data_IF_833258092516
#
_entry.id   IF_833258092516
#
_cell.length_a   1.000
_cell.length_b   1.000
_cell.length_c   1.000
_cell.angle_alpha   90.00
_cell.angle_beta   90.00
_cell.angle_gamma   90.00
#
_symmetry.space_group_name_H-M   'P 1'
#
loop_
_entity.id
_entity.type
_entity.pdbx_description
1 polymer ?
#
# COMPACT_ATOMS: atom_id res chain seq x y z
N UNK A 1 49.43 60.43 12.83
CA UNK A 1 49.25 59.27 13.79
C UNK A 1 47.70 59.19 12.56
N UNK A 2 47.79 57.62 12.26
CA UNK A 2 48.06 56.80 11.32
C UNK A 2 45.37 57.21 11.20
N UNK A 3 45.32 57.21 10.08
CA UNK A 3 43.90 57.18 9.45
C UNK A 3 44.04 56.05 9.25
N UNK A 4 42.59 55.71 10.21
CA UNK A 4 42.07 54.26 9.70
C UNK A 4 41.53 54.29 8.60
N UNK A 5 41.74 53.66 7.73
CA UNK A 5 40.88 53.68 6.61
C UNK A 5 39.57 52.25 6.58
N UNK A 6 38.74 52.48 5.84
CA UNK A 6 37.12 51.19 5.96
C UNK A 6 38.16 49.79 5.07
N UNK A 7 38.34 48.64 5.86
CA UNK A 7 38.47 47.60 4.66
C UNK A 7 37.21 47.43 3.54
N UNK A 8 37.41 47.11 2.39
CA UNK A 8 36.56 46.96 1.61
C UNK A 8 35.21 46.04 2.39
N UNK A 9 34.17 46.55 1.88
CA UNK A 9 32.97 45.23 2.07
C UNK A 9 33.21 43.77 1.36
N UNK A 10 33.58 42.57 1.44
CA UNK A 10 33.81 41.68 1.00
C UNK A 10 32.77 41.67 0.65
N UNK A 11 31.96 41.56 -0.65
CA UNK A 11 30.84 40.72 -2.01
C UNK A 11 30.96 39.46 -1.07
N UNK A 12 29.74 39.83 -0.53
CA UNK A 12 29.14 37.73 -0.56
C UNK A 12 28.43 37.68 -1.71
N UNK A 13 29.78 36.58 -2.29
CA UNK A 13 29.26 35.94 -3.46
C UNK A 13 27.80 35.04 -3.09
N UNK A 14 27.25 35.21 -4.39
CA UNK A 14 26.14 34.99 -4.31
C UNK A 14 25.86 33.57 -4.16
N UNK A 15 25.33 32.75 -2.97
CA UNK A 15 25.00 30.60 -3.34
C UNK A 15 25.05 30.62 -4.82
N UNK A 16 26.01 30.15 -5.12
CA UNK A 16 25.80 29.44 -7.07
C UNK A 16 25.32 27.89 -6.53
N UNK A 17 23.75 28.18 -6.64
CA UNK A 17 23.46 26.94 -6.98
C UNK A 17 24.32 25.87 -7.81
N UNK A 18 24.99 24.71 -7.00
CA UNK A 18 25.47 23.83 -8.23
C UNK A 18 24.63 22.89 -8.33
N UNK A 19 24.62 22.44 -9.69
CA UNK A 19 24.40 20.69 -10.35
C UNK A 19 24.92 20.33 -9.83
N UNK A 20 24.62 18.88 -10.20
CA UNK A 20 25.83 17.29 -10.06
C UNK A 20 25.22 16.59 -11.34
N UNK A 21 26.03 16.32 -11.96
CA UNK A 21 25.82 15.05 -13.38
C UNK A 21 25.86 13.48 -12.49
N UNK A 22 26.80 13.99 -11.08
CA UNK A 22 27.30 12.13 -10.62
C UNK A 22 26.75 11.66 -9.78
N UNK A 23 25.14 11.80 -9.30
CA UNK A 23 24.64 11.19 -8.52
C UNK A 23 24.25 9.52 -8.48
N UNK A 24 24.66 8.62 -7.97
CA UNK A 24 24.65 7.48 -8.06
C UNK A 24 24.08 6.77 -7.10
N UNK A 25 23.79 5.54 -7.14
CA UNK A 25 23.54 4.26 -6.35
C UNK A 25 21.59 3.89 -6.08
N UNK A 26 21.23 3.53 -5.38
CA UNK A 26 20.06 2.97 -4.84
C UNK A 26 19.43 4.17 -4.32
N UNK A 27 20.04 4.90 -3.43
CA UNK A 27 19.54 6.22 -2.96
C UNK A 27 19.42 7.32 -3.94
N UNK A 28 19.66 7.36 -5.64
CA UNK A 28 19.74 7.93 -6.80
C UNK A 28 18.18 7.20 -7.32
N UNK A 29 17.57 6.48 -7.37
CA UNK A 29 16.40 5.62 -7.69
C UNK A 29 15.60 5.73 -7.13
N UNK A 30 15.31 5.83 -5.45
CA UNK A 30 14.43 6.52 -4.53
C UNK A 30 13.37 7.52 -4.95
N UNK A 31 14.10 8.77 -5.64
CA UNK A 31 14.05 10.08 -5.39
C UNK A 31 12.94 9.98 -6.91
N UNK A 32 13.20 9.24 -7.63
CA UNK A 32 12.94 8.90 -9.03
C UNK A 32 10.99 8.17 -8.69
N UNK A 33 11.26 7.26 -7.99
CA UNK A 33 10.18 6.46 -7.75
C UNK A 33 8.88 7.89 -6.90
N UNK A 34 9.88 8.18 -6.04
CA UNK A 34 8.79 8.85 -5.14
C UNK A 34 8.00 10.06 -6.24
N UNK A 35 9.24 10.95 -6.96
CA UNK A 35 8.36 11.87 -8.13
C UNK A 35 7.50 10.89 -9.16
N UNK A 36 7.55 9.92 -9.63
CA UNK A 36 6.17 8.96 -10.10
C UNK A 36 4.94 8.80 -9.21
N UNK A 37 5.61 8.63 -8.10
CA UNK A 37 4.43 8.17 -7.08
C UNK A 37 3.60 9.78 -6.98
N UNK A 38 4.48 10.57 -6.79
CA UNK A 38 3.76 12.04 -7.07
C UNK A 38 2.42 12.14 -8.31
N UNK A 39 3.09 12.44 -9.43
CA UNK A 39 2.23 12.15 -10.59
C UNK A 39 1.27 11.52 -10.59
N UNK A 40 0.94 10.19 -10.11
CA UNK A 40 0.43 9.18 -9.98
C UNK A 40 -0.74 9.55 -8.36
N UNK A 41 -0.84 10.19 -7.41
CA UNK A 41 -1.23 10.71 -6.86
C UNK A 41 -1.68 11.74 -7.26
N UNK A 42 -1.64 12.53 -8.13
CA UNK A 42 -2.32 14.00 -8.85
C UNK A 42 -3.05 13.49 -10.01
N UNK A 43 -2.99 11.89 -10.40
CA UNK A 43 -4.23 11.99 -11.24
C UNK A 43 -5.19 11.04 -10.87
N UNK A 44 -4.60 10.63 -9.24
CA UNK A 44 -5.89 9.98 -8.29
C UNK A 44 -5.85 10.29 -6.38
N UNK A 45 -5.95 11.08 -6.01
CA UNK A 45 -5.78 12.05 -4.84
C UNK A 45 -6.52 11.15 -4.01
N UNK A 46 -7.64 9.69 -4.25
CA UNK A 46 -7.95 9.10 -2.76
C UNK A 46 -7.30 7.42 -3.23
N UNK A 47 -5.68 7.55 -3.87
CA UNK A 47 -4.82 6.07 -3.71
C UNK A 47 -4.50 6.04 -2.31
N UNK A 48 -5.23 4.82 -1.65
CA UNK A 48 -4.38 4.50 -0.17
C UNK A 48 -3.25 4.20 -0.26
N UNK A 49 -2.03 3.77 0.37
CA UNK A 49 -0.76 3.55 0.69
C UNK A 49 -0.49 2.18 0.23
N UNK A 50 -1.57 1.36 -0.09
CA UNK A 50 -1.65 -0.09 -0.35
C UNK A 50 -2.22 -0.08 -2.02
N UNK A 51 -3.40 0.74 -2.96
CA UNK A 51 -3.29 0.80 -4.07
C UNK A 51 -2.38 1.43 -4.48
N UNK A 52 -1.29 2.66 -3.90
CA UNK A 52 -0.25 2.56 -4.49
C UNK A 52 1.01 1.44 -4.90
N UNK A 53 0.64 0.71 -4.28
CA UNK A 53 1.79 -1.00 -4.36
C UNK A 53 1.22 -1.48 -5.44
N UNK A 54 -0.09 -1.87 -5.34
CA UNK A 54 -1.02 -2.41 -6.30
C UNK A 54 -0.85 -2.03 -7.75
N UNK A 55 -0.58 -0.88 -7.67
CA UNK A 55 -0.43 -0.08 -8.98
C UNK A 55 0.92 -0.63 -9.65
N UNK A 56 2.31 -0.10 -8.40
CA UNK A 56 3.49 -0.78 -8.88
C UNK A 56 3.23 -1.63 -9.25
N UNK A 57 2.92 -2.64 -8.73
CA UNK A 57 2.68 -4.64 -8.72
C UNK A 57 2.46 -4.48 -10.37
N UNK A 58 1.26 -4.26 -10.71
CA UNK A 58 0.35 -4.35 -12.02
C UNK A 58 1.32 -3.60 -13.72
N UNK A 59 1.74 -2.40 -12.96
CA UNK A 59 2.64 -1.41 -14.30
C UNK A 59 3.76 -1.59 -14.79
N UNK A 60 4.70 -2.04 -13.78
CA UNK A 60 5.82 -2.50 -13.63
C UNK A 60 6.18 -3.11 -14.68
N UNK A 61 7.37 -2.77 -15.40
CA UNK A 61 7.62 -3.25 -16.53
C UNK A 61 9.53 -4.38 -16.45
N UNK A 62 9.27 -5.60 -16.58
CA UNK A 62 10.35 -6.59 -16.93
C UNK A 62 11.03 -6.10 -18.22
N UNK A 63 10.89 -6.02 -19.28
CA UNK A 63 11.50 -5.48 -20.17
C UNK A 63 12.63 -5.03 -20.49
N UNK A 64 13.88 -5.18 -21.06
CA UNK A 64 15.39 -4.82 -21.13
C UNK A 64 15.73 -4.37 -19.82
N UNK A 65 15.33 -5.35 -19.10
CA UNK A 65 16.44 -5.60 -17.43
C UNK A 65 16.71 -6.74 -16.96
N UNK A 66 18.10 -6.64 -17.36
CA UNK A 66 18.80 -8.22 -16.94
C UNK A 66 18.97 -8.81 -15.89
N UNK A 67 18.65 -9.83 -15.74
CA UNK A 67 18.70 -11.01 -13.90
C UNK A 67 18.71 -12.30 -14.52
N UNK A 68 19.55 -13.15 -13.88
CA UNK A 68 19.17 -14.61 -13.90
C UNK A 68 18.25 -15.11 -13.08
N UNK A 69 17.58 -14.53 -12.52
CA UNK A 69 16.82 -14.60 -11.32
C UNK A 69 14.87 -14.42 -11.57
N UNK A 70 14.86 -13.85 -12.78
CA UNK A 70 13.11 -13.75 -13.19
C UNK A 70 12.42 -15.27 -13.26
N UNK A 71 11.48 -15.19 -12.17
CA UNK A 71 10.32 -16.24 -12.71
C UNK A 71 9.26 -15.43 -12.91
N UNK A 72 8.31 -16.57 -12.90
CA UNK A 72 7.06 -16.38 -12.93
C UNK A 72 5.97 -16.59 -11.92
N UNK A 73 5.39 -16.05 -11.00
CA UNK A 73 4.67 -16.36 -10.35
C UNK A 73 3.50 -16.82 -10.53
N UNK A 74 2.24 -17.46 -9.60
CA UNK A 74 1.44 -18.10 -9.72
C UNK A 74 0.28 -17.19 -10.22
N UNK A 75 0.09 -16.32 -10.41
CA UNK A 75 -0.80 -15.25 -11.45
C UNK A 75 -0.21 -14.51 -12.31
N UNK A 76 1.11 -15.07 -13.07
CA UNK A 76 1.40 -15.46 -13.95
C UNK A 76 2.31 -14.25 -14.25
N UNK A 77 2.60 -13.09 -13.69
CA UNK A 77 3.40 -12.11 -13.38
C UNK A 77 5.22 -12.67 -13.48
N UNK A 78 5.80 -11.98 -13.75
CA UNK A 78 7.38 -12.06 -13.88
C UNK A 78 8.08 -10.97 -12.80
N UNK A 79 8.68 -12.03 -12.05
CA UNK A 79 9.08 -11.26 -11.07
C UNK A 79 10.76 -11.60 -10.35
N UNK A 80 11.63 -10.50 -10.00
CA UNK A 80 13.26 -10.76 -9.82
C UNK A 80 13.06 -10.49 -8.29
N UNK A 81 14.20 -10.86 -7.43
CA UNK A 81 14.58 -10.60 -6.11
C UNK A 81 15.59 -9.10 -6.61
N UNK A 82 16.48 -9.11 -7.43
CA UNK A 82 17.01 -7.60 -7.69
C UNK A 82 16.05 -6.27 -8.28
N UNK A 83 14.80 -6.81 -9.14
CA UNK A 83 14.26 -5.74 -9.91
C UNK A 83 12.85 -5.83 -8.98
N UNK A 84 12.24 -7.00 -8.40
CA UNK A 84 11.02 -6.51 -7.77
C UNK A 84 10.11 -6.82 -9.30
N UNK A 85 9.10 -6.46 -9.36
CA UNK A 85 8.51 -6.30 -10.82
C UNK A 85 8.96 -5.89 -11.99
N UNK A 86 9.75 -5.34 -11.73
CA UNK A 86 10.85 -3.77 -12.94
C UNK A 86 10.41 -3.01 -12.65
N UNK A 87 10.73 -2.40 -13.40
CA UNK A 87 11.02 -0.47 -13.96
C UNK A 87 9.96 0.17 -13.77
N UNK A 88 9.36 1.28 -12.75
CA UNK A 88 8.26 2.08 -12.83
C UNK A 88 8.20 2.55 -13.91
N UNK A 89 6.92 2.38 -15.04
CA UNK A 89 6.16 3.37 -15.82
C UNK A 89 5.00 4.50 -15.83
N UNK A 90 5.90 5.66 -15.29
CA UNK A 90 4.91 6.61 -15.27
C UNK A 90 3.48 6.95 -15.71
N UNK A 91 3.64 6.56 -17.01
CA UNK A 91 2.72 6.36 -17.76
C UNK A 91 1.45 5.76 -17.74
N UNK A 92 1.82 4.54 -17.38
CA UNK A 92 1.21 3.18 -16.95
C UNK A 92 0.28 3.46 -16.12
N UNK A 93 1.43 3.91 -14.85
CA UNK A 93 0.66 3.97 -13.36
C UNK A 93 0.08 5.28 -13.62
N UNK A 94 -0.25 6.44 -14.21
CA UNK A 94 -1.09 7.33 -14.23
C UNK A 94 -2.96 6.71 -14.56
N UNK A 95 -2.31 6.13 -15.86
CA UNK A 95 -3.24 5.85 -16.47
C UNK A 95 -4.37 4.70 -15.82
N UNK A 96 -3.50 4.08 -15.26
CA UNK A 96 -4.46 3.09 -14.34
C UNK A 96 -4.76 3.51 -13.56
N UNK A 97 -3.91 4.49 -12.27
CA UNK A 97 -4.25 5.37 -11.26
C UNK A 97 -6.01 5.65 -11.47
N UNK A 98 -6.08 6.33 -13.10
CA UNK A 98 -7.70 7.45 -13.11
C UNK A 98 -8.86 6.22 -13.46
N UNK A 99 -8.70 5.18 -13.11
CA UNK A 99 -10.01 4.66 -13.44
C UNK A 99 -9.81 3.22 -12.03
N UNK A 100 -8.81 3.95 -10.81
CA UNK A 100 -8.31 2.15 -10.33
C UNK A 100 -9.68 2.77 -8.85
N UNK A 101 -10.20 1.35 -8.46
CA UNK A 101 -10.82 1.27 -7.81
C UNK A 101 -10.50 0.46 -6.46
N UNK A 102 -10.59 1.34 -5.13
CA UNK A 102 -9.72 1.33 -3.83
C UNK A 102 -10.30 -0.21 -2.79
N UNK A 103 -8.79 -0.68 -3.09
CA UNK A 103 -8.80 -2.17 -2.52
C UNK A 103 -9.92 -2.58 -1.85
N UNK A 104 -10.19 -3.63 -1.32
CA UNK A 104 -10.97 -3.89 0.33
C UNK A 104 -9.91 -3.88 1.53
N UNK A 105 -10.64 -3.78 2.79
CA UNK A 105 -10.24 -3.51 4.12
C UNK A 105 -9.06 -4.27 3.95
N UNK A 106 -7.71 -4.11 4.69
CA UNK A 106 -6.68 -5.06 4.52
C UNK A 106 -6.92 -6.02 6.02
N UNK A 107 -7.08 -7.57 5.30
CA UNK A 107 -6.98 -8.64 6.18
C UNK A 107 -5.60 -9.32 6.74
N UNK A 108 -5.49 -9.77 8.02
CA UNK A 108 -3.85 -10.02 8.06
C UNK A 108 -4.61 -11.65 9.28
N UNK A 109 -4.21 -12.44 8.64
CA UNK A 109 -4.37 -14.32 9.25
C UNK A 109 -2.97 -14.43 9.42
N UNK A 110 -2.42 -14.80 10.57
CA UNK A 110 -1.49 -15.47 11.54
C UNK A 110 -2.02 -17.03 11.55
N UNK A 111 -0.46 -17.58 10.98
CA UNK A 111 -0.53 -18.90 11.21
C UNK A 111 0.58 -19.72 12.04
N UNK A 112 0.68 -20.14 12.97
CA UNK A 112 1.72 -20.58 14.22
C UNK A 112 1.71 -22.48 13.38
N UNK A 113 3.14 -22.39 12.63
CA UNK A 113 3.71 -23.52 12.18
C UNK A 113 4.08 -24.75 12.73
N UNK A 114 5.10 -23.99 13.55
CA UNK A 114 5.33 -25.34 14.20
C UNK A 114 4.66 -26.18 15.43
N UNK A 115 4.97 -26.86 15.93
CA UNK A 115 4.40 -27.62 16.99
C UNK A 115 5.41 -27.96 18.13
N UNK A 116 6.59 -28.16 17.63
CA UNK A 116 7.74 -28.61 17.99
C UNK A 116 9.70 -27.40 17.36
N UNK A 117 10.27 -27.53 17.74
CA UNK A 117 11.77 -26.96 17.29
C UNK A 117 11.95 -28.17 16.63
N UNK A 118 12.45 -27.77 15.35
CA UNK A 118 13.34 -28.77 14.51
C UNK A 118 14.70 -28.10 14.19
N UNK A 119 15.65 -29.20 14.32
CA UNK A 119 16.92 -29.06 14.05
C UNK A 119 16.90 -28.89 12.54
N UNK A 120 18.50 -27.86 12.19
CA UNK A 120 18.49 -27.34 10.64
C UNK A 120 19.04 -28.21 10.15
N UNK A 121 20.56 -28.63 10.75
CA UNK A 121 21.66 -29.22 10.20
C UNK A 121 22.25 -28.86 9.18
N UNK A 122 22.23 -29.64 7.95
CA UNK A 122 22.33 -29.63 6.44
C UNK A 122 21.69 -28.92 5.73
N UNK A 123 20.13 -29.58 6.02
CA UNK A 123 19.05 -28.97 5.19
C UNK A 123 17.66 -29.46 6.26
N UNK A 124 16.83 -27.82 6.11
CA UNK A 124 15.59 -28.65 6.77
C UNK A 124 14.42 -27.95 5.58
N UNK A 125 12.92 -28.62 5.89
CA UNK A 125 12.12 -28.46 5.00
C UNK A 125 11.11 -28.46 6.46
N UNK A 126 10.11 -27.22 6.07
CA UNK A 126 8.78 -27.65 6.69
C UNK A 126 7.44 -26.96 5.58
N UNK A 127 7.20 -28.58 5.53
CA UNK A 127 5.71 -27.93 4.59
C UNK A 127 4.46 -28.32 5.96
N UNK A 128 3.53 -26.86 5.50
CA UNK A 128 2.33 -27.09 6.15
C UNK A 128 1.30 -26.56 4.94
N UNK A 129 0.07 -27.05 5.02
CA UNK A 129 -1.12 -27.01 4.77
C UNK A 129 -1.96 -26.07 5.16
N UNK A 130 -2.52 -24.61 4.97
CA UNK A 130 -2.97 -23.57 5.38
C UNK A 130 -4.67 -23.44 4.47
N UNK A 131 -5.12 -23.16 5.58
CA UNK A 131 -6.53 -22.51 4.89
C UNK A 131 -6.77 -21.09 4.68
N UNK A 132 -5.65 -20.39 5.07
CA UNK A 132 -5.87 -18.76 5.15
C UNK A 132 -6.72 -18.38 6.00
N UNK A 133 -7.44 -18.49 7.35
CA UNK A 133 -8.37 -17.90 7.84
C UNK A 133 -9.14 -18.26 7.43
N UNK A 134 -9.49 -19.40 6.47
CA UNK A 134 -10.82 -19.69 6.04
C UNK A 134 -12.00 -20.13 6.87
N UNK A 135 -13.76 -19.10 7.23
CA UNK A 135 -14.40 -19.51 8.00
C UNK A 135 -14.18 -17.93 8.73
N UNK A 136 -13.09 -17.39 8.84
CA UNK A 136 -12.62 -15.94 9.57
C UNK A 136 -12.69 -14.36 9.35
N UNK A 137 -13.17 -13.12 9.48
CA UNK A 137 -13.01 -12.33 9.06
C UNK A 137 -11.76 -12.00 8.58
N UNK A 138 -10.40 -12.65 8.89
CA UNK A 138 -9.11 -12.55 8.45
C UNK A 138 -8.92 -13.52 7.30
N UNK A 139 -9.85 -13.66 6.86
CA UNK A 139 -9.95 -14.89 5.68
C UNK A 139 -9.46 -14.34 4.39
N UNK A 140 -8.55 -14.80 4.11
CA UNK A 140 -7.74 -13.85 2.33
C UNK A 140 -7.47 -15.09 1.73
N UNK A 141 -7.90 -14.66 -0.01
CA UNK A 141 -7.91 -15.33 -0.97
C UNK A 141 -7.06 -14.57 -2.03
N UNK A 142 -6.99 -13.12 -1.87
CA UNK A 142 -5.87 -12.51 -2.87
C UNK A 142 -5.02 -11.91 -2.11
N UNK A 143 -3.33 -12.53 -1.82
CA UNK A 143 -2.42 -12.27 -1.03
C UNK A 143 -1.70 -10.94 -1.45
N UNK A 144 -1.33 -9.82 -0.90
CA UNK A 144 -0.19 -8.76 -0.86
C UNK A 144 1.16 -9.19 -0.11
N UNK A 145 1.28 -9.08 1.29
CA UNK A 145 2.33 -9.42 1.53
C UNK A 145 2.15 -10.42 2.24
N UNK A 146 3.30 -11.35 2.24
CA UNK A 146 3.97 -12.69 2.87
C UNK A 146 4.70 -12.42 3.95
N UNK A 147 4.17 -12.81 5.49
CA UNK A 147 6.02 -12.87 6.20
C UNK A 147 6.10 -14.32 6.78
N UNK A 148 7.40 -14.94 6.71
CA UNK A 148 7.84 -16.31 7.00
C UNK A 148 8.82 -14.71 8.92
N UNK A 149 8.02 -15.17 9.71
CA UNK A 149 8.75 -14.85 11.42
C UNK A 149 9.50 -15.94 11.77
N UNK A 150 10.65 -15.65 12.08
CA UNK A 150 11.41 -16.98 12.45
C UNK A 150 12.19 -16.36 13.64
N UNK A 151 12.34 -17.57 14.30
CA UNK A 151 13.01 -17.39 15.22
C UNK A 151 13.93 -18.80 15.27
N UNK A 152 15.19 -18.56 15.06
CA UNK A 152 16.02 -20.36 15.20
C UNK A 152 17.60 -19.56 15.73
N UNK A 153 18.70 -20.48 16.14
CA UNK A 153 19.88 -20.35 16.78
C UNK A 153 20.72 -21.04 15.53
N UNK A 154 21.97 -20.27 15.33
CA UNK A 154 22.85 -21.12 14.22
C UNK A 154 24.13 -20.33 14.56
N UNK A 155 25.22 -21.62 14.45
CA UNK A 155 26.55 -21.48 14.89
C UNK A 155 27.26 -20.19 13.76
N UNK A 156 26.48 -20.28 12.60
CA UNK A 156 27.19 -18.79 11.76
C UNK A 156 26.02 -18.60 10.66
N UNK A 157 25.05 -17.81 10.83
CA UNK A 157 24.09 -16.93 10.22
C UNK A 157 24.35 -16.93 8.95
N UNK A 158 25.41 -16.41 8.14
CA UNK A 158 25.66 -15.89 7.42
C UNK A 158 25.65 -17.48 5.81
N UNK A 159 25.93 -18.28 6.41
CA UNK A 159 25.90 -19.92 5.62
C UNK A 159 24.53 -20.28 5.39
N UNK A 160 23.16 -19.78 6.12
CA UNK A 160 22.07 -19.77 5.95
C UNK A 160 21.63 -19.51 4.53
N UNK A 161 21.15 -20.27 3.94
CA UNK A 161 19.81 -19.63 2.76
C UNK A 161 18.70 -20.52 3.15
N UNK A 162 17.71 -19.10 3.02
CA UNK A 162 16.16 -19.40 3.59
C UNK A 162 15.49 -19.52 2.40
N UNK A 163 13.80 -20.58 1.89
CA UNK A 163 13.13 -19.90 0.71
C UNK A 163 12.25 -20.48 1.43
N UNK A 164 10.93 -19.65 0.61
CA UNK A 164 9.48 -19.88 1.10
C UNK A 164 9.15 -20.07 -0.33
N UNK A 165 8.03 -21.41 0.22
CA UNK A 165 7.28 -21.44 -1.61
C UNK A 165 5.72 -21.53 -0.96
N UNK A 166 4.93 -20.74 -1.91
CA UNK A 166 3.89 -20.51 -2.13
C UNK A 166 3.09 -21.82 -2.34
N UNK A 167 1.81 -21.98 -2.09
CA UNK A 167 0.58 -23.25 -2.74
C UNK A 167 0.94 -23.00 -4.41
N UNK A 168 0.63 -22.05 -4.98
CA UNK A 168 1.17 -21.66 -6.16
C UNK A 168 2.49 -22.28 -6.99
N UNK A 169 3.34 -22.29 -6.26
CA UNK A 169 4.62 -22.99 -6.93
C UNK A 169 5.54 -21.49 -7.01
N UNK A 170 5.56 -20.47 -6.09
CA UNK A 170 6.01 -18.98 -6.33
C UNK A 170 7.60 -19.35 -5.07
N UNK A 171 8.62 -19.47 -5.67
CA UNK A 171 9.70 -19.67 -4.73
C UNK A 171 10.31 -18.44 -4.53
N UNK A 172 10.13 -17.74 -3.28
CA UNK A 172 10.83 -16.40 -2.97
C UNK A 172 12.38 -17.12 -1.98
N UNK A 173 13.29 -15.98 -1.79
CA UNK A 173 14.31 -16.06 -1.24
C UNK A 173 14.55 -15.23 -0.10
N UNK A 174 14.14 -15.60 0.93
CA UNK A 174 13.95 -14.85 1.87
C UNK A 174 15.16 -14.46 2.66
N UNK A 175 16.38 -15.19 2.82
CA UNK A 175 17.68 -14.99 3.03
C UNK A 175 18.97 -15.65 1.73
N UNK A 176 19.64 -14.85 1.12
CA UNK A 176 20.30 -15.37 0.58
C UNK A 176 21.49 -15.42 1.41
N UNK A 177 23.03 -16.25 1.35
CA UNK A 177 24.04 -16.35 1.78
C UNK A 177 24.38 -15.48 1.42
N UNK A 178 24.90 -14.77 2.85
CA UNK A 178 26.06 -13.88 3.68
C UNK A 178 27.45 -14.20 3.87
N UNK A 179 28.37 -14.36 3.07
CA UNK A 179 29.81 -15.10 3.28
C UNK A 179 30.40 -13.97 4.31
N UNK A 180 30.22 -12.74 4.46
CA UNK A 180 30.92 -12.02 5.65
C UNK A 180 29.89 -11.80 7.13
N UNK A 181 28.72 -12.48 7.08
CA UNK A 181 28.00 -12.56 8.48
C UNK A 181 28.25 -13.67 8.94
N UNK A 182 29.28 -13.90 9.87
CA UNK A 182 29.82 -14.45 10.81
C UNK A 182 29.22 -14.99 12.24
N UNK A 183 28.12 -14.05 12.15
CA UNK A 183 27.70 -14.13 13.88
C UNK A 183 26.67 -15.21 14.30
N UNK A 184 26.82 -15.36 15.24
CA UNK A 184 26.19 -16.95 16.01
C UNK A 184 25.07 -16.53 16.74
N UNK A 185 24.17 -15.09 16.51
CA UNK A 185 23.24 -14.77 16.96
C UNK A 185 21.40 -15.30 16.59
N UNK A 186 21.94 -15.74 15.41
CA UNK A 186 20.85 -16.54 14.75
C UNK A 186 19.88 -15.39 14.75
N UNK A 187 18.25 -15.51 14.71
CA UNK A 187 17.07 -14.38 13.97
C UNK A 187 16.32 -14.82 15.39
N UNK A 188 15.95 -13.60 16.12
CA UNK A 188 14.90 -13.42 16.97
C UNK A 188 13.96 -12.83 16.27
N UNK A 189 12.89 -13.77 16.25
CA UNK A 189 11.24 -13.16 15.65
C UNK A 189 11.40 -12.14 14.34
N UNK A 190 12.13 -12.79 13.71
CA UNK A 190 12.54 -11.86 12.06
C UNK A 190 11.87 -12.30 11.18
N UNK A 191 10.99 -11.30 10.87
CA UNK A 191 9.74 -11.16 9.85
C UNK A 191 10.69 -10.87 8.32
N UNK A 192 11.15 -12.25 7.81
CA UNK A 192 11.20 -12.10 6.07
C UNK A 192 9.62 -11.95 5.71
N UNK A 193 9.87 -10.83 4.63
CA UNK A 193 8.90 -10.67 3.65
C UNK A 193 9.42 -10.85 2.27
N UNK A 194 8.02 -11.04 2.04
CA UNK A 194 7.98 -11.41 0.43
C UNK A 194 6.48 -10.96 -0.51
N UNK A 195 7.21 -10.00 -1.65
CA UNK A 195 5.84 -9.68 -2.23
C UNK A 195 5.82 -10.48 -4.23
N UNK A 196 6.45 -11.43 -4.18
CA UNK A 196 6.93 -12.46 -5.01
C UNK A 196 5.19 -13.06 -4.89
N UNK A 197 4.69 -13.31 -4.28
CA UNK A 197 3.23 -13.90 -4.14
C UNK A 197 1.87 -13.38 -4.19
N UNK A 198 2.39 -11.99 -4.89
CA UNK A 198 1.19 -10.81 -4.84
C UNK A 198 -0.24 -11.20 -5.58
N UNK A 199 -0.96 -11.30 -5.28
CA UNK A 199 -2.54 -11.72 -5.72
C UNK A 199 -2.75 -12.99 -5.76
N UNK A 200 -1.79 -13.95 -5.52
CA UNK A 200 -2.01 -15.34 -5.34
C UNK A 200 -3.16 -15.74 -4.04
N UNK A 201 -3.94 -17.19 -4.50
CA UNK A 201 -4.47 -17.27 -3.71
C UNK A 201 -3.20 -18.08 -2.38
N UNK A 202 -3.64 -17.75 -1.26
CA UNK A 202 -2.44 -18.43 0.26
C UNK A 202 -2.91 -19.57 0.34
N UNK A 203 -4.08 -20.27 -0.08
CA UNK A 203 -4.64 -21.45 0.28
C UNK A 203 -4.19 -22.62 0.12
N UNK A 204 -3.85 -23.64 0.99
CA UNK A 204 -2.50 -25.04 0.35
C UNK A 204 -1.58 -25.16 1.08
N UNK A 205 -0.61 -25.59 0.31
CA UNK A 205 0.93 -25.99 1.17
C UNK A 205 1.70 -25.11 0.53
N UNK A 206 2.42 -24.67 2.01
CA UNK A 206 3.60 -23.69 1.94
C UNK A 206 4.89 -24.32 2.55
N UNK A 207 5.93 -23.73 1.88
CA UNK A 207 7.49 -25.04 2.36
C UNK A 207 8.18 -24.08 2.75
N UNK A 208 8.58 -24.12 3.49
CA UNK A 208 10.41 -23.10 4.17
C UNK A 208 11.02 -24.08 4.12
N UNK A 209 11.76 -23.58 3.52
CA UNK A 209 13.63 -24.58 3.19
C UNK A 209 14.78 -23.77 4.11
N UNK A 210 15.34 -24.47 4.64
CA UNK A 210 16.14 -23.46 5.37
C UNK A 210 17.57 -24.66 5.08
N UNK A 211 19.05 -24.17 4.17
CA UNK A 211 19.55 -24.94 4.21
C UNK A 211 21.07 -24.13 4.08
N UNK A 212 22.03 -24.64 4.62
CA UNK A 212 23.30 -24.68 5.07
C UNK A 212 23.97 -24.74 3.72
N UNK A 213 24.35 -23.69 3.16
CA UNK A 213 25.34 -23.12 1.20
C UNK A 213 26.92 -23.30 2.08
N UNK A 214 26.95 -23.77 2.83
CA UNK A 214 28.68 -24.19 3.59
C UNK A 214 28.77 -25.38 3.90
N UNK A 215 30.25 -25.78 3.12
CA UNK A 215 30.78 -27.48 3.84
C UNK A 215 30.72 -27.71 4.78
N UNK A 216 30.54 -26.39 5.46
CA UNK A 216 30.87 -26.64 7.35
C UNK A 216 30.00 -27.08 7.97
N UNK A 217 30.14 -28.35 9.17
CA UNK A 217 29.21 -28.94 9.97
C UNK A 217 28.84 -28.10 10.55
N UNK A 218 27.46 -26.91 10.16
CA UNK A 218 27.40 -25.83 10.84
C UNK A 218 25.82 -26.78 11.65
N UNK A 219 25.48 -26.49 12.71
CA UNK A 219 24.48 -26.63 13.32
C UNK A 219 23.08 -25.14 13.70
N UNK A 220 21.94 -25.93 14.66
CA UNK A 220 21.38 -24.78 14.85
C UNK A 220 19.80 -25.18 14.88
N UNK A 221 18.65 -24.64 15.10
CA UNK A 221 17.35 -25.19 15.67
C UNK A 221 16.12 -23.96 15.26
N UNK A 222 15.69 -24.24 14.51
CA UNK A 222 14.16 -23.71 14.23
C UNK A 222 13.44 -23.67 15.50
N UNK A 223 12.65 -22.71 16.65
CA UNK A 223 12.14 -22.80 17.27
C UNK A 223 10.49 -22.04 17.14
N UNK A 224 10.46 -20.70 16.27
CA UNK A 224 9.44 -20.44 15.78
C UNK A 224 9.34 -20.37 14.50
N UNK A 225 8.31 -20.65 13.36
CA UNK A 225 8.22 -19.93 12.61
C UNK A 225 6.38 -19.87 12.35
N UNK A 226 5.95 -18.44 12.23
CA UNK A 226 4.99 -18.03 12.15
C UNK A 226 4.83 -17.24 10.81
N UNK A 227 3.91 -17.89 9.66
CA UNK A 227 3.56 -17.44 9.10
C UNK A 227 2.24 -16.21 8.96
N UNK A 228 2.56 -15.21 8.55
CA UNK A 228 1.50 -13.74 8.56
C UNK A 228 1.76 -13.70 7.35
N UNK A 229 0.14 -13.49 6.59
CA UNK A 229 -0.47 -12.98 5.23
C UNK A 229 -0.80 -11.77 5.35
N UNK A 230 -1.02 -10.65 4.31
CA UNK A 230 -2.22 -10.02 4.49
C UNK A 230 -2.22 -9.83 3.07
N UNK A 231 -3.61 -9.69 3.03
CA UNK A 231 -4.02 -9.09 1.99
C UNK A 231 -5.88 -9.01 1.53
N UNK A 232 -6.48 -9.20 0.60
CA UNK A 232 -7.94 -9.26 0.54
C UNK A 232 -9.01 -10.19 0.53
N UNK A 233 -10.05 -10.42 0.61
CA UNK A 233 -10.67 -11.46 0.01
C UNK A 233 -12.50 -10.97 -0.70
N UNK A 234 -12.76 -11.08 -1.59
CA UNK A 234 -13.91 -10.47 -2.06
C UNK A 234 -15.00 -10.34 -0.74
N UNK A 235 -15.66 -8.76 -0.38
CA UNK A 235 -16.83 -8.49 -0.09
C UNK A 235 -17.93 -9.23 -0.55
N UNK A 236 -18.28 -10.77 0.15
CA UNK A 236 -19.16 -11.75 -0.08
C UNK A 236 -18.68 -12.98 0.63
N UNK A 237 -18.93 -13.40 1.85
CA UNK A 237 -18.46 -14.61 2.41
C UNK A 237 -18.83 -15.63 1.77
N UNK A 238 -17.82 -16.80 1.50
CA UNK A 238 -18.44 -18.10 1.10
C UNK A 238 -18.88 -18.66 2.37
N UNK A 239 -19.60 -18.16 3.08
CA UNK A 239 -20.29 -19.38 3.83
C UNK A 239 -20.21 -20.36 3.15
N UNK A 240 -20.04 -22.06 3.70
CA UNK A 240 -21.05 -23.40 2.76
C UNK A 240 -22.44 -23.27 2.56
N UNK A 241 -22.86 -23.75 1.98
CA UNK A 241 -24.49 -23.36 1.69
C UNK A 241 -24.64 -24.38 3.09
N UNK A 242 -25.12 -24.15 4.36
CA UNK A 242 -25.92 -24.39 5.13
C UNK A 242 -27.14 -23.05 4.73
N UNK A 243 -28.42 -23.86 3.98
CA UNK A 243 -29.53 -23.16 3.82
C UNK A 243 -29.97 -22.14 5.12
N UNK A 244 -29.32 -21.01 5.29
CA UNK A 244 -29.68 -20.04 6.48
C UNK A 244 -30.84 -19.31 5.35
N UNK A 245 -31.97 -19.82 6.17
CA UNK A 245 -33.26 -18.84 6.35
C UNK A 245 -33.68 -19.90 4.96
N UNK A 246 -33.73 -21.33 4.25
CA UNK A 246 -34.66 -21.73 3.50
C UNK A 246 -35.12 -22.66 4.23
N UNK A 247 -36.25 -22.82 4.18
CA UNK A 247 -37.71 -23.56 4.71
C UNK A 247 -37.85 -24.70 4.03
N UNK A 248 -37.70 -24.81 2.96
CA UNK A 248 -38.20 -25.93 1.59
C UNK A 248 -37.27 -25.40 0.36
N UNK A 249 -36.63 -27.08 0.49
CA UNK A 249 -35.70 -26.83 -0.96
C UNK A 249 -36.09 -27.65 -2.09
N UNK A 250 -36.44 -27.20 -3.07
CA UNK A 250 -36.70 -28.43 -4.44
C UNK A 250 -34.98 -29.25 -4.61
N UNK A 251 -35.69 -30.13 -5.62
CA UNK A 251 -34.25 -31.37 -6.18
C UNK A 251 -33.06 -30.77 -6.29
N UNK A 252 -33.53 -29.76 -6.81
CA UNK A 252 -31.92 -28.92 -7.67
C UNK A 252 -31.52 -27.44 -6.90
N UNK A 253 -31.73 -27.71 -5.48
CA UNK A 253 -30.67 -27.05 -4.51
C UNK A 253 -31.65 -25.77 -4.82
N UNK A 254 -32.70 -25.40 -5.32
CA UNK A 254 -33.08 -23.88 -5.10
C UNK A 254 -34.27 -23.84 -3.79
N UNK A 255 -34.13 -22.85 -3.47
CA UNK A 255 -35.20 -22.45 -2.17
C UNK A 255 -36.15 -21.69 -2.61
N UNK A 256 -37.48 -22.56 -2.18
CA UNK A 256 -38.75 -21.95 -2.85
C UNK A 256 -39.73 -21.21 -1.50
N UNK A 257 -39.45 -21.43 -0.19
CA UNK A 257 -40.13 -20.88 0.68
C UNK A 257 -38.57 -20.24 1.76
N UNK A 258 -38.93 -19.46 2.10
CA UNK A 258 -37.82 -18.91 3.75
C UNK A 258 -38.33 -18.67 4.91
N UNK A 259 -37.65 -18.55 5.65
CA UNK A 259 -37.86 -19.08 6.95
C UNK A 259 -38.15 -17.03 7.54
N UNK A 260 -39.13 -17.31 8.46
CA UNK A 260 -39.70 -15.90 9.18
C UNK A 260 -38.43 -14.84 9.50
N UNK A 261 -38.75 -13.57 8.46
CA UNK A 261 -37.56 -12.37 8.28
C UNK A 261 -36.81 -12.87 7.38
N UNK A 262 -36.71 -13.39 6.93
CA UNK A 262 -35.96 -13.98 5.33
C UNK A 262 -37.04 -13.63 3.90
N UNK A 263 -36.49 -12.77 2.95
CA UNK A 263 -37.31 -12.88 1.68
C UNK A 263 -36.76 -13.41 0.47
N UNK A 264 -36.96 -14.34 -0.34
CA UNK A 264 -37.13 -14.72 -1.42
C UNK A 264 -36.03 -14.24 -2.38
N UNK A 265 -35.19 -13.70 -3.15
CA UNK A 265 -34.60 -13.47 -4.27
C UNK A 265 -34.01 -14.29 -4.88
N UNK A 266 -34.69 -14.04 -6.47
CA UNK A 266 -33.60 -15.02 -7.45
C UNK A 266 -33.29 -16.88 -6.96
N UNK A 267 -34.00 -17.30 -6.36
CA UNK A 267 -34.36 -18.84 -6.14
C UNK A 267 -33.46 -18.83 -4.78
N UNK A 268 -32.44 -17.51 -3.73
CA UNK A 268 -32.15 -17.90 -2.71
C UNK A 268 -33.02 -16.74 -1.47
N UNK A 269 -32.43 -17.21 0.04
CA UNK A 269 -33.19 -16.30 0.74
C UNK A 269 -32.35 -14.93 1.45
N UNK A 270 -32.91 -14.11 1.30
CA UNK A 270 -31.99 -12.95 2.09
C UNK A 270 -32.52 -12.09 2.75
N UNK A 271 -31.90 -11.65 3.77
CA UNK A 271 -32.82 -11.06 5.28
C UNK A 271 -32.95 -9.67 4.78
N UNK A 272 -32.43 -9.13 3.95
CA UNK A 272 -32.66 -7.68 3.36
C UNK A 272 -32.61 -7.90 1.82
N UNK A 273 -33.44 -7.17 0.71
CA UNK A 273 -33.47 -7.18 -0.19
C UNK A 273 -32.39 -6.34 -0.97
N UNK A 274 -31.86 -6.37 -1.86
CA UNK A 274 -30.56 -6.08 -2.32
C UNK A 274 -31.00 -4.52 -2.77
N UNK A 275 -30.48 -3.53 -3.44
CA UNK A 275 -30.74 -2.20 -3.74
C UNK A 275 -31.60 -2.27 -5.23
N UNK A 276 -32.81 -1.66 -5.49
CA UNK A 276 -33.32 -1.57 -5.79
C UNK A 276 -34.82 -2.85 -5.73
N UNK A 277 -35.04 -3.44 -4.41
CA UNK A 277 -35.99 -4.18 -3.85
C UNK A 277 -36.33 -4.47 -2.94
N UNK A 278 -37.63 -4.28 -2.89
CA UNK A 278 -38.61 -4.01 -1.51
C UNK A 278 -38.92 -5.64 -1.06
N UNK A 279 -39.26 -5.66 0.18
CA UNK A 279 -39.42 -7.26 0.55
C UNK A 279 -41.47 -6.99 0.51
N UNK A 280 -42.29 -7.70 0.00
CA UNK A 280 -43.36 -7.86 -0.04
C UNK A 280 -43.71 -9.08 0.17
N UNK A 281 -45.26 -9.59 0.97
CA UNK A 281 -45.78 -10.66 1.12
C UNK A 281 -46.73 -11.12 0.15
N UNK A 282 -46.45 -11.56 -0.56
CA UNK A 282 -46.81 -12.61 -2.00
C UNK A 282 -47.40 -13.96 -1.49
N UNK A 283 -49.19 -14.35 -1.97
CA UNK A 283 -49.83 -15.27 -2.04
C UNK A 283 -49.18 -15.72 -2.99
N UNK A 284 -47.97 -17.53 -2.59
CA UNK A 284 -47.49 -18.20 -3.79
C UNK A 284 -48.52 -19.43 -3.66
N UNK A 285 -48.58 -19.86 -4.96
CA UNK A 285 -48.99 -20.96 -4.92
C UNK A 285 -48.26 -22.21 -5.24
N UNK A 286 -48.52 -23.30 -4.24
CA UNK A 286 -47.48 -23.98 -4.56
C UNK A 286 -48.14 -25.43 -4.91
N UNK A 287 -47.89 -26.27 -6.01
CA UNK A 287 -48.51 -27.67 -6.47
C UNK A 287 -47.99 -28.41 -5.72
N UNK A 288 -48.23 -29.05 -4.66
CA UNK A 288 -47.93 -30.52 -4.49
C UNK A 288 -48.54 -31.82 -5.21
N UNK A 289 -48.16 -32.52 -5.41
CA UNK A 289 -48.45 -33.87 -6.46
C UNK A 289 -50.30 -34.10 -5.46
N UNK A 290 -51.06 -33.43 -4.73
CA UNK A 290 -52.25 -34.20 -4.19
C UNK A 290 -52.90 -32.75 -3.23
N UNK A 291 -52.31 -31.39 -3.35
CA UNK A 291 -53.19 -30.11 -2.70
C UNK A 291 -52.55 -28.87 -3.10
N UNK A 292 -52.96 -27.97 -3.17
CA UNK A 292 -52.61 -26.33 -3.57
C UNK A 292 -53.03 -25.84 -2.17
N UNK A 293 -51.75 -25.59 -1.50
CA UNK A 293 -51.56 -24.59 -0.10
C UNK A 293 -50.88 -23.29 -0.37
N UNK A 294 -51.68 -22.62 -0.03
CA UNK A 294 -51.77 -21.26 -0.48
C UNK A 294 -50.69 -20.78 0.87
N UNK A 295 -49.35 -20.46 0.80
CA UNK A 295 -48.17 -19.95 1.42
C UNK A 295 -47.98 -18.29 1.27
N UNK A 296 -48.03 -17.66 2.32
CA UNK A 296 -47.90 -15.66 2.61
C UNK A 296 -46.11 -15.98 2.78
N UNK A 297 -45.57 -15.72 1.30
CA UNK A 297 -44.06 -15.68 1.42
C UNK A 297 -43.25 -14.41 1.05
N UNK A 298 -42.53 -14.26 1.70
CA UNK A 298 -41.88 -12.73 1.43
C UNK A 298 -41.17 -12.97 0.47
N UNK A 299 -41.08 -12.06 -0.56
CA UNK A 299 -40.88 -11.84 -1.67
C UNK A 299 -39.97 -10.29 -1.97
N UNK A 300 -38.35 -10.40 -2.94
CA UNK A 300 -37.95 -8.96 -3.06
C UNK A 300 -38.65 -8.63 -4.36
N UNK A 301 -39.58 -8.11 -4.53
CA UNK A 301 -40.08 -7.38 -5.84
C UNK A 301 -39.41 -5.99 -5.92
N UNK A 302 -39.11 -5.71 -7.12
CA UNK A 302 -38.50 -4.48 -7.65
C UNK A 302 -39.36 -3.40 -7.72
N UNK A 303 -38.29 -2.31 -7.35
CA UNK A 303 -39.16 -0.90 -6.58
C UNK A 303 -39.37 0.07 -8.11
N UNK A 304 -40.48 0.73 -8.09
CA UNK A 304 -40.82 1.43 -9.34
C UNK A 304 -39.82 2.27 -10.10
N UNK A 305 -39.77 2.05 -11.45
CA UNK A 305 -38.76 2.72 -11.80
C UNK A 305 -38.21 4.51 -12.12
N UNK A 306 -39.06 4.97 -10.82
CA UNK A 306 -38.10 6.14 -10.22
C UNK A 306 -37.82 6.43 -9.19
N UNK A 307 -37.14 5.16 -8.25
CA UNK A 307 -37.06 5.33 -7.34
C UNK A 307 -35.48 4.23 -7.26
N UNK A 308 -34.42 5.00 -6.62
CA UNK A 308 -33.20 3.94 -6.51
C UNK A 308 -33.21 3.21 -5.28
N UNK A 309 -33.55 3.32 -4.18
CA UNK A 309 -34.14 2.18 -3.76
C UNK A 309 -35.68 2.55 -2.66
N UNK A 310 -36.34 1.79 -2.53
CA UNK A 310 -37.90 2.40 -1.47
C UNK A 310 -38.41 1.03 -1.01
N UNK A 311 -39.49 1.20 -0.14
CA UNK A 311 -39.70 0.19 1.54
C UNK A 311 -40.75 -0.49 0.54
N UNK A 312 -41.59 -0.29 -1.07
CA UNK A 312 -42.13 -1.36 -1.48
C UNK A 312 -42.69 -0.74 -2.83
N UNK A 313 -42.95 -1.22 -4.01
CA UNK A 313 -43.23 -1.05 -5.08
C UNK A 313 -43.91 0.48 -5.72
N UNK A 314 -45.01 1.01 -4.94
CA UNK A 314 -45.33 2.25 -5.76
C UNK A 314 -44.38 3.33 -5.69
N UNK A 315 -44.83 4.11 -6.65
CA UNK A 315 -43.91 5.71 -6.99
C UNK A 315 -43.83 6.31 -5.64
N UNK A 316 -44.49 6.49 -4.50
CA UNK A 316 -44.36 6.79 -3.48
C UNK A 316 -44.14 5.97 -2.84
N UNK A 317 -43.47 5.20 -2.71
CA UNK A 317 -42.72 4.45 -1.40
C UNK A 317 -40.99 4.39 -1.85
N UNK A 318 -40.69 5.53 -2.40
CA UNK A 318 -39.08 5.91 -2.47
C UNK A 318 -38.35 6.35 -1.50
N UNK A 319 -36.98 5.57 -1.32
CA UNK A 319 -35.85 5.83 -0.02
C UNK A 319 -34.90 6.77 -0.69
N UNK A 320 -34.54 6.45 -1.71
CA UNK A 320 -33.47 7.19 -2.40
C UNK A 320 -34.01 7.52 -3.93
N UNK A 321 -33.20 8.65 -4.24
CA UNK A 321 -33.54 8.35 -5.84
C UNK A 321 -32.33 8.62 -6.82
N UNK A 322 -32.34 8.33 -8.25
CA UNK A 322 -31.52 8.10 -8.72
C UNK A 322 -30.74 9.81 -9.06
N UNK A 323 -29.80 9.64 -9.51
CA UNK A 323 -28.33 10.84 -9.28
C UNK A 323 -28.81 12.04 -9.92
N UNK A 324 -30.04 12.01 -11.08
CA UNK A 324 -30.84 12.88 -11.61
C UNK A 324 -32.20 13.31 -11.03
N UNK A 325 -32.35 13.01 -10.30
CA UNK A 325 -33.92 13.20 -9.03
C UNK A 325 -33.59 13.65 -7.92
N UNK A 326 -34.82 14.65 -7.28
CA UNK A 326 -34.92 15.05 -5.70
C UNK A 326 -36.02 14.08 -5.27
N UNK A 327 -35.82 13.56 -4.15
CA UNK A 327 -36.75 12.76 -3.10
C UNK A 327 -37.41 13.93 -2.72
N UNK A 328 -38.84 14.11 -2.45
CA UNK A 328 -40.02 14.84 -1.78
C UNK A 328 -40.01 14.23 -0.41
N UNK A 329 -39.46 14.50 0.72
CA UNK A 329 -40.13 13.36 1.99
C UNK A 329 -41.16 13.65 2.12
N UNK A 330 -41.79 14.37 2.03
CA UNK A 330 -43.73 14.12 2.23
C UNK A 330 -44.50 13.15 1.55
N UNK A 331 -44.15 13.82 -0.06
CA UNK A 331 -44.62 12.78 -0.65
C UNK A 331 -44.14 11.60 -0.76
N UNK A 332 -42.55 11.33 -0.67
CA UNK A 332 -41.86 9.84 -0.62
C UNK A 332 -42.07 9.61 -2.02
N UNK A 333 -41.67 10.55 -3.55
CA UNK A 333 -41.94 10.80 -4.17
C UNK A 333 -40.39 11.32 -4.92
N UNK A 334 -39.83 10.71 -6.17
CA UNK A 334 -38.81 10.94 -6.62
C UNK A 334 -39.28 12.24 -8.09
N UNK A 335 -38.48 13.07 -8.30
CA UNK A 335 -39.33 14.21 -9.50
C UNK A 335 -38.04 14.78 -9.79
N UNK A 336 -38.00 14.62 -11.02
CA UNK A 336 -36.74 15.09 -12.03
C UNK A 336 -36.75 17.12 -12.00
N UNK A 337 -35.79 17.54 -11.17
CA UNK A 337 -35.24 19.36 -11.23
C UNK A 337 -35.43 19.29 -12.63
N UNK A 338 -36.78 20.29 -13.27
CA UNK A 338 -36.50 21.16 -14.37
C UNK A 338 -35.56 22.12 -13.93
N UNK A 339 -35.10 22.85 -15.02
CA UNK A 339 -33.24 23.90 -14.81
C UNK A 339 -33.71 24.97 -14.66
N UNK A 340 -34.84 25.25 -13.69
CA UNK A 340 -35.38 26.77 -13.27
C UNK A 340 -35.11 26.70 -11.95
N UNK A 341 -34.97 26.13 -10.78
CA UNK A 341 -34.66 26.84 -9.47
C UNK A 341 -32.59 26.71 -8.61
N UNK A 342 -32.18 27.29 -9.78
CA UNK A 342 -30.66 27.96 -9.14
C UNK A 342 -30.87 29.14 -8.56
N UNK A 343 -31.15 29.78 -7.45
CA UNK A 343 -30.97 31.19 -6.65
C UNK A 343 -29.41 31.27 -6.72
N UNK A 344 -28.65 32.02 -7.60
CA UNK A 344 -27.21 32.41 -7.52
C UNK A 344 -27.71 33.28 -5.85
N UNK A 345 -25.93 33.33 -5.34
CA UNK A 345 -25.90 33.62 -3.68
C UNK A 345 -25.58 35.02 -3.94
N UNK A 346 -26.63 36.31 -3.32
CA UNK A 346 -26.23 37.84 -3.12
C UNK A 346 -24.89 38.48 -3.22
N UNK A 347 -24.14 39.15 -3.95
CA UNK A 347 -23.34 40.13 -3.55
C UNK A 347 -23.20 40.95 -2.24
N UNK A 348 -22.51 40.64 -1.62
CA UNK A 348 -22.47 41.52 -0.57
C UNK A 348 -21.69 42.83 -0.37
N UNK A 349 -22.79 43.94 -0.96
CA UNK A 349 -22.51 45.91 0.01
C UNK A 349 -21.69 45.80 1.06
N UNK A 350 -20.70 46.99 1.13
CA UNK A 350 -19.92 47.03 2.71
C UNK A 350 -20.88 47.58 3.60
N UNK A 351 -20.44 47.09 4.95
CA UNK A 351 -20.73 47.89 6.06
C UNK A 351 -20.28 49.08 6.63
N UNK A 352 -20.76 49.90 7.31
CA UNK A 352 -19.96 51.42 7.83
C UNK A 352 -19.85 51.04 9.21
N UNK A 353 -18.91 51.78 9.89
CA UNK A 353 -18.05 51.77 10.72
C UNK A 353 -18.96 51.72 12.22
N UNK A 354 -18.73 51.64 12.92
CA UNK A 354 -18.89 51.79 14.73
C UNK A 354 -18.55 52.53 15.30
N UNK A 355 -19.46 53.57 16.20
CA UNK A 355 -19.55 54.73 16.87
C UNK A 355 -18.62 54.08 18.34
N UNK A 356 -17.95 55.17 19.25
CA UNK A 356 -17.03 54.65 20.48
C UNK A 356 -17.52 55.25 21.37
N UNK A 357 -16.63 54.15 22.52
CA UNK A 357 -17.96 53.86 23.83
C UNK A 357 -17.94 55.34 25.35
N UNK A 358 -18.55 55.29 25.89
CA UNK A 358 -18.73 55.89 26.51
C UNK A 358 -18.38 55.17 28.40
N UNK A 359 -18.01 55.65 29.11
CA UNK A 359 -17.38 54.98 30.28
C UNK A 359 -18.25 54.67 31.53
N UNK A 360 -18.04 54.44 32.76
CA UNK A 360 -18.41 54.07 34.22
C UNK A 360 -19.01 52.37 34.22
N UNK A 361 -18.63 52.02 35.53
CA UNK A 361 -18.45 51.87 36.18
C UNK A 361 -17.64 50.53 36.95
N UNK A 362 -16.88 50.35 37.42
CA UNK A 362 -16.30 48.74 38.53
C UNK A 362 -15.76 49.22 39.41
N UNK A 363 -15.88 48.18 40.91
CA UNK A 363 -15.39 48.00 41.52
C UNK A 363 -15.78 46.87 42.21
N UNK A 364 -14.88 45.61 42.67
CA UNK A 364 -14.26 44.92 42.56
C UNK A 364 -14.20 43.01 42.73
N UNK A 365 -13.56 42.36 42.03
CA UNK A 365 -13.23 41.63 42.11
C UNK A 365 -11.89 40.43 42.11
N UNK A 366 -10.72 40.53 43.00
CA UNK A 366 -10.43 39.21 43.38
C UNK A 366 -9.61 39.00 41.95
N UNK A 367 -7.95 39.18 42.13
CA UNK A 367 -6.74 38.51 40.99
C UNK A 367 -6.61 36.74 41.25
N UNK A 368 -6.57 36.41 40.45
CA UNK A 368 -5.48 35.29 39.97
C UNK A 368 -5.20 35.33 38.99
N UNK A 369 -3.63 34.94 38.67
CA UNK A 369 -2.89 35.27 37.46
C UNK A 369 -2.67 34.54 36.31
N UNK A 370 -2.52 35.39 35.41
CA UNK A 370 -2.17 35.16 33.82
C UNK A 370 -0.72 34.43 33.91
N UNK A 371 -0.29 33.09 33.56
CA UNK A 371 0.85 32.55 32.82
C UNK A 371 1.25 32.86 31.61
N UNK A 372 2.21 32.87 31.01
CA UNK A 372 2.87 33.85 29.91
C UNK A 372 2.62 32.47 28.96
N UNK A 373 2.37 32.57 27.95
CA UNK A 373 1.81 31.83 26.29
C UNK A 373 3.03 31.36 25.50
N UNK A 374 4.35 31.25 25.98
CA UNK A 374 5.44 30.76 25.22
C UNK A 374 6.35 29.43 25.58
N UNK A 375 5.33 28.81 26.40
CA UNK A 375 5.67 27.49 26.64
C UNK A 375 5.93 26.52 25.70
N UNK A 376 4.85 26.13 24.59
CA UNK A 376 5.34 25.38 23.39
C UNK A 376 6.24 25.09 22.65
N UNK A 377 6.21 26.78 22.02
CA UNK A 377 7.55 27.32 21.06
C UNK A 377 9.05 26.65 22.12
N UNK A 378 9.21 27.15 22.96
CA UNK A 378 10.02 27.17 23.65
C UNK A 378 11.17 25.60 23.76
N UNK A 379 9.87 24.52 24.07
CA UNK A 379 9.34 22.95 24.13
C UNK A 379 10.02 22.58 22.94
N UNK A 380 9.09 22.69 21.73
CA UNK A 380 9.35 22.37 20.57
C UNK A 380 10.93 22.55 20.02
N UNK A 381 11.42 24.10 20.84
CA UNK A 381 12.75 24.01 20.22
C UNK A 381 14.20 23.59 20.77
N UNK A 382 13.55 23.31 22.28
CA UNK A 382 14.33 21.99 23.13
C UNK A 382 14.26 20.67 22.86
N UNK A 383 13.08 20.30 22.10
CA UNK A 383 13.22 18.64 21.83
C UNK A 383 14.04 19.12 20.60
N UNK A 384 13.93 19.79 19.74
CA UNK A 384 14.31 19.80 18.08
C UNK A 384 16.23 20.01 18.45
N UNK A 385 16.65 20.57 18.98
CA UNK A 385 17.96 20.54 19.73
C UNK A 385 18.32 19.30 20.22
N UNK A 386 17.86 18.89 20.92
CA UNK A 386 17.88 17.65 21.84
C UNK A 386 18.06 15.91 20.41
N UNK A 387 17.33 16.19 19.95
CA UNK A 387 17.35 14.96 18.64
C UNK A 387 18.62 15.21 17.74
N UNK A 388 18.81 16.47 17.23
CA UNK A 388 19.96 16.86 17.10
C UNK A 388 21.42 16.43 17.63
N UNK A 389 21.27 16.28 19.18
CA UNK A 389 22.26 16.19 19.54
C UNK A 389 22.83 14.63 19.94
N UNK A 390 21.96 13.99 20.01
CA UNK A 390 21.40 12.65 20.02
C UNK A 390 21.77 11.80 19.03
N UNK A 391 21.74 12.42 17.45
CA UNK A 391 21.95 11.96 16.10
C UNK A 391 23.57 12.60 15.93
N UNK A 392 23.92 13.65 16.17
CA UNK A 392 25.64 14.12 16.57
C UNK A 392 26.46 13.19 17.32
N UNK A 393 25.74 12.58 18.27
CA UNK A 393 26.32 11.52 19.70
C UNK A 393 26.62 10.23 18.56
N UNK A 394 25.32 9.91 18.49
CA UNK A 394 25.45 8.34 17.82
C UNK A 394 26.06 8.46 16.79
N UNK A 395 25.98 9.10 16.19
CA UNK A 395 27.21 9.33 14.27
C UNK A 395 28.39 9.47 14.91
N UNK A 396 28.77 10.10 15.99
CA UNK A 396 30.33 10.04 16.73
C UNK A 396 30.66 9.29 16.85
N UNK A 397 29.49 8.40 17.73
CA UNK A 397 29.79 6.70 18.54
C UNK A 397 30.11 5.96 17.41
N UNK A 398 29.42 5.90 16.26
CA UNK A 398 29.29 4.93 15.47
C UNK A 398 30.32 4.95 14.74
N UNK A 399 31.06 6.48 14.83
CA UNK A 399 32.20 6.67 13.58
C UNK A 399 33.50 6.07 14.62
N UNK A 400 33.68 6.28 15.85
CA UNK A 400 35.03 6.01 16.79
C UNK A 400 34.14 4.06 16.72
N UNK A 401 33.47 3.87 16.24
CA UNK A 401 33.55 2.46 16.47
C UNK A 401 34.00 1.76 15.07
N UNK A 402 33.94 2.53 14.18
CA UNK A 402 33.97 1.81 13.05
C UNK A 402 35.88 2.23 12.41
N UNK A 403 36.30 2.50 13.52
CA UNK A 403 38.06 3.69 13.29
C UNK A 403 38.26 4.33 12.65
N UNK A 404 38.19 5.84 12.79
CA UNK A 404 38.42 6.80 12.22
C UNK A 404 39.76 6.88 12.45
N UNK A 405 40.74 7.14 12.08
CA UNK A 405 42.54 7.14 11.47
C UNK A 405 42.53 8.93 11.32
N UNK A 406 43.55 8.87 12.09
CA UNK A 406 43.94 10.83 11.83
C UNK A 406 45.43 10.87 11.90
N UNK A 407 45.69 11.56 10.18
CA UNK A 407 46.66 11.86 9.83
C UNK A 407 46.89 10.31 8.40
N UNK A 408 46.88 10.81 7.13
CA UNK A 408 47.40 10.11 5.91
C UNK A 408 48.61 9.93 5.58
N UNK A 409 48.51 8.15 5.11
CA UNK A 409 49.36 7.86 4.42
C UNK A 409 48.58 6.77 3.62
N UNK A 410 48.76 6.86 2.65
CA UNK A 410 48.34 6.07 0.67
C UNK A 410 48.74 4.46 0.98
N UNK A 411 48.28 3.60 0.20
CA UNK A 411 48.99 2.09 -0.73
C UNK A 411 48.15 1.28 0.41
N UNK A 412 48.16 0.08 0.15
CA UNK A 412 48.10 -0.52 -1.17
C UNK A 412 46.37 -1.34 -1.31
N UNK A 413 46.15 -1.25 -2.78
CA UNK A 413 45.26 -1.88 -3.49
C UNK A 413 43.82 -2.60 -3.59
N UNK A 414 42.92 -2.17 -3.91
CA UNK A 414 41.71 -2.74 -3.79
C UNK A 414 41.40 -3.05 -5.78
N UNK A 415 41.36 -4.67 -5.48
CA UNK A 415 40.59 -5.32 -6.94
C UNK A 415 39.35 -4.79 -6.53
N UNK A 416 38.70 -3.95 -6.69
CA UNK A 416 36.70 -3.72 -6.44
C UNK A 416 36.47 -3.96 -8.05
N UNK A 417 36.15 -5.14 -8.17
CA UNK A 417 34.53 -5.74 -9.56
C UNK A 417 33.83 -4.72 -9.10
N UNK A 418 33.73 -3.61 -9.75
CA UNK A 418 32.81 -2.99 -10.38
C UNK A 418 31.81 -3.74 -11.47
N UNK A 419 30.55 -3.57 -10.98
CA UNK A 419 29.59 -4.08 -12.22
C UNK A 419 28.78 -3.19 -11.80
N UNK A 420 29.36 -2.82 -13.49
CA UNK A 420 28.68 -1.68 -14.04
C UNK A 420 27.54 -2.10 -14.90
N UNK A 421 26.57 -1.69 -14.56
CA UNK A 421 25.43 -1.40 -15.82
C UNK A 421 25.44 -1.03 -16.93
N UNK A 422 25.70 -1.46 -18.23
CA UNK A 422 25.81 -0.84 -19.41
C UNK A 422 24.23 -0.36 -19.82
N UNK A 423 24.22 0.97 -20.21
CA UNK A 423 23.30 1.69 -21.24
C UNK A 423 23.59 1.23 -22.63
N UNK A 424 22.45 1.48 -23.18
CA UNK A 424 22.71 2.06 -24.58
C UNK A 424 23.68 2.76 -25.89
N UNK A 425 23.73 2.23 -27.20
CA UNK A 425 24.08 3.40 -27.55
C UNK A 425 23.87 4.39 -28.06
N UNK A 426 24.78 5.52 -28.97
CA UNK A 426 24.31 6.82 -29.04
C UNK A 426 24.37 7.34 -30.72
N UNK A 427 23.60 6.78 -31.77
CA UNK A 427 23.34 7.77 -32.91
C UNK A 427 22.17 8.19 -33.35
N UNK A 428 21.31 8.96 -32.09
CA UNK A 428 20.26 9.25 -33.21
C UNK A 428 20.28 10.96 -32.56
N UNK A 429 21.09 11.54 -32.22
CA UNK A 429 21.01 13.08 -31.93
C UNK A 429 22.13 13.80 -32.49
N UNK A 430 21.88 14.56 -33.70
CA UNK A 430 22.78 15.96 -34.08
C UNK A 430 22.22 17.01 -34.21
N UNK A 431 22.37 18.09 -33.29
CA UNK A 431 22.11 19.58 -33.41
C UNK A 431 23.36 20.27 -32.50
N UNK A 432 24.50 21.18 -33.08
CA UNK A 432 25.12 22.35 -32.45
C UNK A 432 24.61 23.38 -31.58
N UNK A 433 24.80 23.31 -30.71
CA UNK A 433 25.15 24.89 -30.02
C UNK A 433 26.59 25.27 -29.69
N UNK A 434 26.79 26.73 -29.47
CA UNK A 434 28.29 27.08 -30.03
C UNK A 434 29.46 27.11 -28.63
N UNK A 435 30.68 27.09 -29.17
CA UNK A 435 31.82 26.98 -28.11
C UNK A 435 32.20 28.09 -27.21
N UNK A 436 32.52 28.23 -26.25
CA UNK A 436 33.65 28.77 -25.99
C UNK A 436 34.65 27.92 -25.54
N UNK A 437 36.08 28.07 -25.86
CA UNK A 437 37.11 27.04 -26.09
C UNK A 437 38.36 26.92 -24.59
N UNK A 438 38.15 26.37 -23.88
CA UNK A 438 39.74 26.07 -23.48
C UNK A 438 39.68 24.42 -23.42
N UNK A 439 40.95 23.80 -24.74
CA UNK A 439 40.89 22.22 -24.47
C UNK A 439 41.41 21.27 -23.39
N UNK A 440 40.79 20.55 -22.81
CA UNK A 440 41.32 19.25 -22.07
C UNK A 440 40.80 18.08 -22.35
N UNK A 441 41.29 16.96 -23.17
CA UNK A 441 40.77 16.08 -23.63
C UNK A 441 40.63 14.79 -22.77
N UNK A 442 39.51 14.64 -22.40
CA UNK A 442 39.03 13.66 -21.48
C UNK A 442 37.43 13.02 -21.45
N UNK A 443 37.31 11.92 -22.41
CA UNK A 443 36.15 11.24 -22.56
C UNK A 443 34.92 10.49 -21.85
N UNK A 444 33.89 10.84 -21.79
CA UNK A 444 32.85 10.10 -21.26
C UNK A 444 32.31 10.54 -20.10
N UNK A 445 31.28 10.42 -19.37
CA UNK A 445 30.19 10.16 -20.20
C UNK A 445 28.50 11.00 -19.92
N UNK A 446 27.96 11.81 -20.79
CA UNK A 446 26.72 12.61 -20.13
C UNK A 446 25.23 11.54 -20.20
N UNK A 447 24.88 12.04 -18.60
CA UNK A 447 23.77 11.69 -18.26
C UNK A 447 22.33 12.66 -18.78
N UNK A 448 21.15 12.02 -19.53
CA UNK A 448 20.32 12.65 -20.17
C UNK A 448 19.18 11.79 -19.77
N UNK A 449 18.27 12.96 -18.98
CA UNK A 449 17.09 12.46 -18.60
C UNK A 449 15.61 12.12 -19.40
N UNK A 450 14.50 11.72 -19.04
CA UNK A 450 13.38 11.55 -19.97
C UNK A 450 12.70 12.44 -20.92
N UNK A 451 12.24 11.65 -22.12
CA UNK A 451 11.73 11.87 -23.02
C UNK A 451 10.18 12.56 -22.62
N UNK A 452 10.21 13.84 -22.56
CA UNK A 452 8.51 14.54 -22.65
C UNK A 452 8.25 14.15 -24.04
N UNK A 453 7.27 13.46 -24.30
CA UNK A 453 6.36 13.77 -25.38
C UNK A 453 5.32 14.34 -25.46
N UNK A 454 5.02 15.55 -25.64
CA UNK A 454 4.31 16.22 -25.38
C UNK A 454 4.57 17.76 -26.74
N UNK A 455 3.74 17.54 -27.50
CA UNK A 455 3.37 18.40 -28.37
C UNK A 455 3.25 17.78 -30.41
N UNK A 456 2.13 17.76 -30.33
CA UNK A 456 1.24 17.96 -31.93
C UNK A 456 0.89 16.45 -32.71
#
# INVERSE_FOLDING_TARGET
SQVASPAPFTHHRPNVIKCTESHTGTSASAPLAAGIIALTLEANKNLTWRDMQHLVVQTSKPAHLNANDWTTNGVGRKVSHSYGYGLLDAGAMVALAQNWTTVDPQRKCIIDILTEPKDIGKRLEVRKTVTACLGEPSHITRLEHAQARLTLSYNRRGDLAIHLVSPMGTRSTLLAARPHDYSADGFNDWAFMTTHSWDEDPSGEWVLEVENTSEANNYGTLTKFTLVLYGTAPEGLPTPPESIGCKTLTSGQACVVCEEGFSLHQKTCVQHCPPGFAPQVLDTHYNTENDVEIIRASVCVPCHASCATCQGPAPTDCLTCPSHASLDPVEQTCSRQSQSSRESPPQQLPRPPPPPPQEEEAEPRVRAGQLPSHLPEVVAGLICALIVLVFVTVFLVLQLRSGFSFRGVKVYTMDRGLISYKGLPPEAWQEECPSDSEEDEGRGERTAFIKDQSAL
#
